data_IF_108551669038
#
_entry.id   IF_108551669038
#
_cell.length_a   1.000
_cell.length_b   1.000
_cell.length_c   1.000
_cell.angle_alpha   90.00
_cell.angle_beta   90.00
_cell.angle_gamma   90.00
#
_symmetry.space_group_name_H-M   'P 1'
#
loop_
_entity.id
_entity.type
_entity.pdbx_description
1 polymer ?
#
# COMPACT_ATOMS: atom_id res chain seq x y z
N UNK A 1 -45.95 -30.75 0.02
CA UNK A 1 -46.11 -29.83 -1.07
C UNK A 1 -44.95 -29.25 -1.02
N UNK A 2 -43.96 -29.19 -1.81
CA UNK A 2 -42.91 -28.33 -1.85
C UNK A 2 -42.83 -27.31 -3.08
N UNK A 3 -42.54 -26.10 -2.49
CA UNK A 3 -42.59 -25.06 -3.96
C UNK A 3 -40.93 -24.73 -4.19
N UNK A 4 -40.68 -25.54 -5.34
CA UNK A 4 -39.66 -25.32 -6.23
C UNK A 4 -39.50 -23.53 -6.22
N UNK A 5 -38.87 -22.46 -5.50
CA UNK A 5 -38.65 -21.54 -6.73
C UNK A 5 -37.39 -21.60 -7.39
N UNK A 6 -37.72 -21.45 -8.25
CA UNK A 6 -36.51 -21.45 -9.90
C UNK A 6 -36.20 -19.77 -9.53
N UNK A 7 -34.57 -19.91 -9.45
CA UNK A 7 -33.42 -18.67 -9.75
C UNK A 7 -33.88 -18.19 -10.94
N UNK A 8 -34.35 -17.72 -11.79
CA UNK A 8 -33.83 -16.66 -13.12
C UNK A 8 -32.56 -16.32 -13.03
N UNK A 9 -31.67 -16.77 -13.61
CA UNK A 9 -30.60 -16.05 -13.66
C UNK A 9 -30.30 -15.19 -15.00
N UNK A 10 -30.89 -13.62 -14.25
CA UNK A 10 -30.59 -12.64 -15.53
C UNK A 10 -29.23 -12.73 -15.87
N UNK A 11 -28.81 -13.31 -17.29
CA UNK A 11 -27.61 -13.31 -17.73
C UNK A 11 -27.48 -11.36 -18.19
N UNK A 12 -27.15 -10.61 -17.85
CA UNK A 12 -26.27 -9.25 -18.06
C UNK A 12 -25.73 -9.64 -19.41
N UNK A 13 -26.35 -8.79 -20.96
CA UNK A 13 -25.58 -8.67 -21.58
C UNK A 13 -24.66 -7.78 -21.83
N UNK A 14 -24.03 -7.19 -20.50
CA UNK A 14 -23.12 -5.65 -20.59
C UNK A 14 -21.68 -6.85 -20.70
N UNK A 15 -20.41 -5.86 -21.87
CA UNK A 15 -19.53 -6.05 -22.19
C UNK A 15 -18.90 -6.42 -20.70
N UNK A 16 -17.64 -7.50 -20.24
CA UNK A 16 -17.14 -7.72 -19.50
C UNK A 16 -16.33 -6.17 -18.87
N UNK A 17 -16.42 -5.43 -18.05
CA UNK A 17 -15.73 -4.51 -17.72
C UNK A 17 -14.07 -4.48 -17.72
N UNK A 18 -13.36 -5.72 -17.58
CA UNK A 18 -12.19 -6.15 -18.01
C UNK A 18 -12.24 -5.99 -19.36
N UNK A 19 -13.23 -6.28 -20.37
CA UNK A 19 -12.69 -5.78 -21.63
C UNK A 19 -12.92 -4.45 -22.09
N UNK A 20 -13.57 -3.42 -21.32
CA UNK A 20 -13.92 -2.03 -21.08
C UNK A 20 -12.72 -1.46 -20.91
N UNK A 21 -12.41 -1.39 -19.50
CA UNK A 21 -10.99 -1.33 -19.08
C UNK A 21 -9.61 -1.80 -19.95
N UNK A 22 -9.59 -2.92 -20.69
CA UNK A 22 -8.11 -2.63 -21.62
C UNK A 22 -8.81 -2.21 -22.47
N UNK A 23 -10.35 -2.09 -23.26
CA UNK A 23 -10.35 -0.88 -24.36
C UNK A 23 -10.24 0.25 -24.25
N UNK A 24 -10.28 0.36 -23.39
CA UNK A 24 -9.93 2.16 -22.78
C UNK A 24 -8.85 2.35 -22.88
N UNK A 25 -7.62 1.65 -21.70
CA UNK A 25 -6.32 1.24 -22.39
C UNK A 25 -5.49 1.66 -23.49
N UNK A 26 -6.18 0.50 -24.54
CA UNK A 26 -5.80 0.46 -25.80
C UNK A 26 -6.63 1.82 -26.44
N UNK A 27 -7.74 2.25 -26.33
CA UNK A 27 -7.59 3.67 -26.91
C UNK A 27 -7.36 5.05 -26.40
N UNK A 28 -7.02 5.01 -25.07
CA UNK A 28 -6.16 6.32 -24.69
C UNK A 28 -4.40 5.98 -25.13
N UNK A 29 -4.19 4.60 -24.96
CA UNK A 29 -2.88 4.28 -25.63
C UNK A 29 -2.79 5.50 -27.37
N UNK A 30 -3.61 4.98 -27.86
CA UNK A 30 -4.15 5.47 -29.29
C UNK A 30 -4.47 6.68 -29.24
N UNK A 31 -4.55 7.52 -28.22
CA UNK A 31 -5.25 8.56 -28.27
C UNK A 31 -3.79 9.57 -27.92
N UNK A 32 -3.19 9.06 -26.84
CA UNK A 32 -2.05 10.05 -26.53
C UNK A 32 -1.02 9.83 -27.66
N UNK A 33 -0.84 8.53 -28.44
CA UNK A 33 0.26 9.19 -29.84
C UNK A 33 -0.39 10.56 -30.38
N UNK A 34 -1.08 11.24 -30.26
CA UNK A 34 -1.48 12.15 -30.78
C UNK A 34 -2.16 13.68 -29.62
N UNK A 35 -1.38 13.40 -28.67
CA UNK A 35 -1.08 14.64 -28.18
C UNK A 35 0.07 14.91 -28.16
N UNK A 36 -0.20 16.52 -28.30
CA UNK A 36 1.39 17.60 -28.38
C UNK A 36 2.18 17.47 -27.14
N UNK A 37 3.47 17.75 -27.31
CA UNK A 37 4.66 17.41 -26.58
C UNK A 37 4.34 17.95 -25.15
N UNK A 38 3.89 18.50 -24.56
CA UNK A 38 3.04 18.76 -23.58
C UNK A 38 2.29 17.85 -22.62
N UNK A 39 1.80 16.61 -23.28
CA UNK A 39 1.31 15.52 -22.59
C UNK A 39 1.72 14.62 -22.39
N UNK A 40 1.76 13.57 -21.29
CA UNK A 40 2.59 12.25 -21.91
C UNK A 40 1.62 11.19 -21.18
N UNK A 41 1.93 9.84 -21.80
CA UNK A 41 1.17 8.82 -21.43
C UNK A 41 2.28 7.59 -20.35
N UNK A 42 1.67 6.94 -19.85
CA UNK A 42 2.29 5.58 -18.99
C UNK A 42 1.45 4.66 -18.38
N UNK A 43 1.95 3.51 -18.46
CA UNK A 43 1.18 3.07 -17.35
C UNK A 43 1.98 1.58 -16.80
N UNK A 44 1.54 0.99 -16.19
CA UNK A 44 1.47 -0.86 -15.77
C UNK A 44 0.50 -1.82 -16.29
N UNK A 45 1.17 -2.75 -16.38
CA UNK A 45 0.28 -4.28 -16.20
C UNK A 45 1.09 -5.00 -15.53
N UNK A 46 0.67 -5.59 -14.36
CA UNK A 46 0.50 -6.52 -13.59
C UNK A 46 0.34 -7.40 -13.58
N UNK A 47 0.67 -8.84 -14.00
CA UNK A 47 0.51 -10.40 -14.19
C UNK A 47 0.99 -11.52 -13.30
N UNK A 48 -0.12 -11.87 -12.63
CA UNK A 48 0.63 -13.02 -12.00
C UNK A 48 -0.18 -14.05 -10.94
N UNK A 49 0.57 -15.15 -10.42
CA UNK A 49 -0.07 -15.98 -9.54
C UNK A 49 0.18 -16.18 -8.24
N UNK A 50 -0.65 -16.12 -7.34
CA UNK A 50 -0.89 -16.14 -6.00
C UNK A 50 -1.50 -17.42 -5.03
N UNK A 51 -0.87 -17.91 -4.45
CA UNK A 51 -1.22 -19.02 -3.34
C UNK A 51 -1.13 -18.69 -2.17
N UNK A 52 -1.84 -19.09 -1.01
CA UNK A 52 -1.61 -19.12 0.26
C UNK A 52 -2.66 -20.04 1.07
N UNK A 53 -1.57 -20.51 2.13
CA UNK A 53 -2.25 -21.44 2.95
C UNK A 53 -2.57 -20.59 4.08
N UNK A 54 -3.80 -20.48 4.78
CA UNK A 54 -4.09 -19.80 6.15
C UNK A 54 -4.88 -20.84 7.31
N UNK A 55 -3.93 -20.79 8.23
CA UNK A 55 -3.82 -21.84 9.12
C UNK A 55 -4.67 -20.69 10.88
N UNK A 56 -6.20 -21.08 10.41
CA UNK A 56 -6.80 -20.59 11.45
C UNK A 56 -6.62 -20.94 12.92
N UNK A 57 -6.69 -19.86 13.90
CA UNK A 57 -6.62 -19.75 15.56
C UNK A 57 -7.51 -21.42 15.87
N UNK A 58 -8.69 -21.52 15.28
CA UNK A 58 -9.03 -22.74 15.62
C UNK A 58 -8.81 -24.39 14.95
N UNK A 59 -7.49 -24.41 14.17
CA UNK A 59 -6.81 -25.00 14.18
C UNK A 59 -7.08 -25.70 12.41
N UNK A 60 -7.91 -25.31 11.59
CA UNK A 60 -8.39 -25.41 10.12
C UNK A 60 -7.76 -24.69 9.25
N UNK A 61 -7.07 -25.87 8.40
CA UNK A 61 -6.31 -25.24 7.13
C UNK A 61 -7.14 -24.34 6.01
N UNK A 62 -7.16 -23.63 5.40
CA UNK A 62 -7.79 -23.22 4.18
C UNK A 62 -6.76 -22.56 3.37
N UNK A 63 -6.36 -23.47 1.59
CA UNK A 63 -5.70 -23.06 0.83
C UNK A 63 -6.39 -22.22 -0.11
N UNK A 64 -5.80 -21.25 -0.93
CA UNK A 64 -6.24 -20.62 -2.29
C UNK A 64 -5.52 -20.30 -3.18
N UNK A 65 -5.86 -20.19 -4.31
CA UNK A 65 -4.72 -20.16 -5.19
C UNK A 65 -5.59 -18.92 -6.43
N UNK A 66 -5.08 -17.86 -6.73
CA UNK A 66 -5.70 -17.60 -7.68
C UNK A 66 -4.68 -16.54 -9.02
N UNK A 67 -5.03 -16.33 -10.15
CA UNK A 67 -4.37 -15.84 -11.02
C UNK A 67 -5.15 -14.21 -10.88
N UNK A 68 -3.79 -13.31 -10.65
CA UNK A 68 -4.46 -11.80 -10.39
C UNK A 68 -3.79 -10.69 -11.54
N UNK A 69 -4.32 -10.00 -11.91
CA UNK A 69 -3.85 -8.85 -12.87
C UNK A 69 -4.12 -7.49 -12.65
N UNK A 70 -3.43 -6.92 -12.52
CA UNK A 70 -3.40 -5.23 -12.32
C UNK A 70 -3.08 -4.30 -13.37
N UNK A 71 -3.66 -3.76 -14.46
CA UNK A 71 -3.59 -2.17 -15.38
C UNK A 71 -3.51 -1.17 -14.93
N UNK A 72 -2.94 -0.37 -15.20
CA UNK A 72 -2.97 0.97 -14.56
C UNK A 72 -2.89 2.49 -16.34
N UNK A 73 -3.66 2.98 -16.29
CA UNK A 73 -3.16 4.03 -17.57
C UNK A 73 -3.12 5.48 -16.77
N UNK A 74 -1.87 5.80 -16.85
CA UNK A 74 -1.69 7.72 -16.62
C UNK A 74 -1.73 8.64 -17.91
N UNK A 75 -2.13 9.53 -18.02
CA UNK A 75 -2.56 10.86 -18.86
C UNK A 75 -2.00 11.84 -17.51
N UNK A 76 -0.63 12.59 -18.00
CA UNK A 76 -0.27 13.66 -17.24
C UNK A 76 0.77 14.80 -18.10
N UNK A 77 0.18 15.72 -17.67
CA UNK A 77 0.49 16.92 -18.88
C UNK A 77 0.73 18.62 -17.98
N UNK A 78 1.44 19.16 -18.61
CA UNK A 78 2.29 20.87 -17.82
C UNK A 78 0.77 21.73 -18.60
N UNK A 79 0.62 22.53 -17.32
CA UNK A 79 -0.56 23.26 -17.93
C UNK A 79 -0.10 24.92 -17.76
N UNK A 80 1.32 25.02 -17.78
CA UNK A 80 1.98 26.24 -18.00
C UNK A 80 2.40 26.70 -16.57
N UNK A 81 3.01 27.89 -16.48
CA UNK A 81 3.31 28.81 -15.35
C UNK A 81 3.31 27.81 -13.64
N UNK A 82 4.00 26.83 -13.87
CA UNK A 82 4.60 25.84 -12.89
C UNK A 82 3.38 24.88 -12.62
N UNK A 83 2.24 24.87 -13.60
CA UNK A 83 1.36 23.69 -13.17
C UNK A 83 1.00 22.47 -13.60
N UNK A 84 1.07 21.23 -13.40
CA UNK A 84 1.03 20.04 -13.82
C UNK A 84 -0.37 19.41 -13.20
N UNK A 85 -1.34 18.63 -14.12
CA UNK A 85 -2.04 17.29 -14.28
C UNK A 85 -2.18 16.48 -14.40
N UNK A 86 -2.49 15.47 -13.74
CA UNK A 86 -2.75 14.36 -13.40
C UNK A 86 -3.66 13.06 -13.60
N UNK A 87 -4.03 12.34 -14.18
CA UNK A 87 -5.42 11.47 -14.29
C UNK A 87 -4.61 9.84 -14.26
N UNK A 88 -5.46 8.83 -13.28
CA UNK A 88 -5.00 7.33 -13.59
C UNK A 88 -6.14 6.77 -13.59
N UNK A 89 -6.26 5.48 -14.71
CA UNK A 89 -7.40 5.01 -14.50
C UNK A 89 -6.67 3.26 -13.63
N UNK A 90 -7.52 2.61 -12.88
CA UNK A 90 -6.67 1.37 -12.32
C UNK A 90 -8.26 0.03 -12.40
N UNK A 91 -7.60 -0.97 -12.94
CA UNK A 91 -8.32 -2.15 -12.69
C UNK A 91 -7.62 -3.51 -12.46
N UNK A 92 -8.67 -4.17 -11.44
CA UNK A 92 -7.92 -5.24 -10.76
C UNK A 92 -8.55 -6.58 -11.66
N UNK A 93 -8.30 -7.05 -11.58
CA UNK A 93 -9.24 -8.93 -11.98
C UNK A 93 -8.26 -10.18 -10.88
N UNK A 94 -9.41 -10.73 -10.73
CA UNK A 94 -8.74 -11.95 -10.06
C UNK A 94 -9.61 -13.42 -10.76
N UNK A 95 -9.02 -14.59 -10.78
CA UNK A 95 -9.80 -15.83 -11.20
C UNK A 95 -11.06 -15.90 -10.44
N UNK A 96 -10.72 -15.80 -9.30
CA UNK A 96 -11.96 -16.37 -8.19
C UNK A 96 -12.92 -16.07 -8.35
N UNK A 97 -12.99 -14.62 -8.54
CA UNK A 97 -14.48 -13.32 -8.72
C UNK A 97 -14.83 -13.03 -9.72
N UNK A 98 -15.98 -12.96 -10.04
CA UNK A 98 -16.95 -12.91 -11.35
C UNK A 98 -17.30 -11.75 -11.66
N UNK A 99 -17.25 -11.01 -10.70
CA UNK A 99 -17.56 -9.56 -10.30
C UNK A 99 -16.68 -8.67 -10.61
N UNK A 100 -17.21 -7.53 -11.72
CA UNK A 100 -16.66 -6.08 -12.32
C UNK A 100 -17.70 -5.18 -12.12
N UNK A 101 -16.58 -4.35 -11.45
CA UNK A 101 -17.44 -3.33 -10.68
C UNK A 101 -16.52 -1.92 -10.92
N UNK A 102 -16.85 -0.69 -11.45
CA UNK A 102 -16.46 0.51 -11.55
C UNK A 102 -16.78 1.44 -10.43
N UNK A 103 -15.39 2.13 -10.05
CA UNK A 103 -15.37 2.43 -8.82
C UNK A 103 -14.98 3.83 -8.71
N UNK A 104 -16.62 5.04 -8.97
CA UNK A 104 -15.42 6.77 -9.22
C UNK A 104 -15.13 7.62 -7.61
N UNK A 105 -15.61 7.03 -6.50
CA UNK A 105 -15.45 7.85 -5.43
C UNK A 105 -15.11 7.34 -4.41
N UNK A 106 -15.86 6.23 -4.06
CA UNK A 106 -14.72 5.84 -2.84
C UNK A 106 -15.33 4.02 -3.00
N UNK A 107 -14.06 3.56 -2.29
CA UNK A 107 -13.13 2.19 -2.30
C UNK A 107 -13.59 1.27 -1.64
N UNK A 108 -14.56 0.21 -1.36
CA UNK A 108 -14.52 -0.68 0.44
C UNK A 108 -14.09 -1.80 -0.18
N UNK A 109 -12.54 -1.25 0.51
CA UNK A 109 -11.62 -2.69 0.67
C UNK A 109 -11.68 -3.90 1.15
N UNK A 110 -11.64 -5.29 0.63
CA UNK A 110 -11.41 -6.33 1.29
C UNK A 110 -10.36 -6.23 2.44
N UNK A 111 -10.28 -7.10 2.76
CA UNK A 111 -9.42 -7.45 4.11
C UNK A 111 -8.11 -7.53 3.25
N UNK A 112 -7.68 -7.63 1.98
CA UNK A 112 -6.35 -7.73 1.08
C UNK A 112 -5.98 -6.64 0.66
N UNK A 113 -6.90 -5.08 0.49
CA UNK A 113 -7.30 -4.78 -0.06
C UNK A 113 -8.22 -4.61 -1.39
N UNK A 114 -8.09 -4.16 -2.19
CA UNK A 114 -9.33 -3.89 -3.47
C UNK A 114 -9.82 -5.80 -3.60
N UNK A 115 -11.41 -5.57 -3.55
CA UNK A 115 -12.03 -6.79 -4.33
C UNK A 115 -11.28 -7.08 -5.43
N UNK A 116 -11.71 -7.81 -5.96
CA UNK A 116 -11.45 -8.13 -7.38
C UNK A 116 -12.45 -8.27 -8.00
N UNK A 117 -12.20 -7.97 -9.33
CA UNK A 117 -12.88 -6.86 -11.05
C UNK A 117 -12.96 -6.05 -10.51
N UNK A 118 -12.41 -5.15 -9.79
CA UNK A 118 -12.72 -3.49 -9.62
C UNK A 118 -12.23 -2.46 -10.62
N UNK A 119 -12.51 -1.24 -10.79
CA UNK A 119 -11.91 -0.47 -11.15
C UNK A 119 -12.02 0.73 -10.76
N UNK A 120 -11.04 1.78 -10.97
CA UNK A 120 -11.38 3.02 -10.44
C UNK A 120 -10.40 4.50 -10.82
N UNK A 121 -10.29 5.17 -10.62
CA UNK A 121 -9.51 6.38 -10.99
C UNK A 121 -8.90 6.20 -9.46
N UNK A 122 -7.11 6.24 -9.57
CA UNK A 122 -6.47 6.27 -8.74
C UNK A 122 -5.54 6.83 -8.48
N UNK A 123 -5.74 8.06 -9.04
CA UNK A 123 -4.76 9.14 -9.19
C UNK A 123 -5.45 9.97 -9.93
N UNK A 124 -6.27 11.41 -9.43
CA UNK A 124 -6.70 12.71 -10.18
C UNK A 124 -6.30 13.95 -9.33
N UNK A 125 -4.48 14.74 -9.56
CA UNK A 125 -4.53 15.92 -9.10
C UNK A 125 -4.26 16.97 -9.89
N UNK A 126 -4.29 17.50 -9.19
CA UNK A 126 -3.36 19.23 -9.57
C UNK A 126 -2.20 19.12 -8.52
N UNK A 127 -0.96 19.29 -9.23
CA UNK A 127 0.01 20.02 -8.71
C UNK A 127 0.75 21.35 -9.11
N UNK A 128 1.58 22.22 -8.50
CA UNK A 128 2.04 23.39 -8.66
C UNK A 128 3.49 23.17 -8.30
N UNK A 129 4.21 23.71 -8.89
CA UNK A 129 5.73 23.35 -8.63
C UNK A 129 5.97 25.11 -8.54
N UNK A 130 6.59 25.79 -7.96
CA UNK A 130 7.48 27.32 -7.45
C UNK A 130 8.73 27.30 -8.57
N UNK A 131 8.32 27.99 -9.58
CA UNK A 131 9.78 27.67 -10.61
C UNK A 131 11.32 28.30 -10.07
N UNK A 132 11.27 29.03 -9.09
CA UNK A 132 12.27 29.54 -8.43
C UNK A 132 12.19 29.12 -6.83
N UNK A 133 11.37 28.37 -5.96
CA UNK A 133 11.32 28.14 -5.27
C UNK A 133 11.16 26.84 -4.61
N UNK A 134 11.94 26.36 -3.60
CA UNK A 134 11.86 24.24 -3.37
C UNK A 134 10.71 23.82 -3.16
N UNK A 135 9.73 23.84 -3.32
CA UNK A 135 8.18 23.58 -2.70
C UNK A 135 7.57 23.49 -3.61
N UNK A 136 6.67 22.59 -3.68
CA UNK A 136 5.75 21.90 -4.04
C UNK A 136 4.12 22.04 -3.69
N UNK A 137 3.09 21.92 -4.34
CA UNK A 137 1.71 21.46 -3.63
C UNK A 137 1.04 20.70 -5.09
N UNK A 138 0.68 19.59 -4.08
CA UNK A 138 -0.39 18.89 -4.62
C UNK A 138 -1.31 18.73 -4.23
N UNK A 139 -3.06 18.85 -4.92
CA UNK A 139 -3.92 18.62 -4.55
C UNK A 139 -4.68 17.49 -5.15
N UNK A 140 -5.44 16.80 -4.49
CA UNK A 140 -6.33 15.91 -5.23
C UNK A 140 -6.27 14.11 -4.32
N UNK A 141 -6.55 13.36 -5.88
CA UNK A 141 -5.96 11.88 -5.46
C UNK A 141 -4.80 11.51 -5.90
N UNK A 142 -3.80 10.95 -4.84
CA UNK A 142 -2.54 10.31 -5.56
C UNK A 142 -2.08 9.54 -4.83
N UNK A 143 -0.72 8.66 -5.16
CA UNK A 143 -0.21 7.58 -4.22
C UNK A 143 1.41 8.43 -3.27
N UNK A 144 1.62 8.01 -2.06
CA UNK A 144 2.12 8.25 -1.12
C UNK A 144 3.14 7.05 -0.46
N UNK A 145 4.38 7.22 -0.54
CA UNK A 145 4.47 6.14 -0.27
C UNK A 145 6.50 6.44 0.21
N UNK A 146 6.50 5.98 1.59
CA UNK A 146 7.74 6.25 2.25
C UNK A 146 8.30 4.94 2.91
N UNK A 147 8.66 4.63 2.64
CA UNK A 147 8.91 3.14 2.73
C UNK A 147 10.56 3.59 2.60
N UNK A 148 11.68 2.28 3.18
CA UNK A 148 12.79 1.96 3.07
C UNK A 148 13.21 1.81 1.33
N UNK A 149 14.16 2.71 0.99
CA UNK A 149 14.28 2.32 -0.38
C UNK A 149 15.47 1.47 -0.58
N UNK A 150 14.81 0.14 -0.74
CA UNK A 150 15.26 -1.32 -0.63
C UNK A 150 14.65 -2.39 -2.00
N UNK A 151 14.91 -3.07 -2.16
CA UNK A 151 13.63 -4.24 -2.98
C UNK A 151 12.47 -4.61 -2.23
N UNK A 152 12.60 -4.97 -0.87
CA UNK A 152 11.27 -5.04 0.23
C UNK A 152 10.22 -4.04 -0.08
N UNK A 153 10.58 -2.92 0.15
CA UNK A 153 9.60 -1.39 -0.15
C UNK A 153 8.65 -1.63 0.53
N UNK A 154 8.78 -2.30 2.29
CA UNK A 154 8.03 -1.97 2.65
C UNK A 154 8.08 -1.07 3.87
N UNK A 155 6.50 -0.18 4.81
CA UNK A 155 6.85 0.67 5.36
C UNK A 155 5.64 0.47 6.66
N UNK A 156 6.20 0.86 8.11
CA UNK A 156 5.25 0.36 8.86
C UNK A 156 4.05 1.67 8.87
N UNK A 157 4.16 2.64 8.36
CA UNK A 157 3.28 3.77 8.04
C UNK A 157 2.61 4.07 7.04
N UNK A 158 3.29 4.76 5.93
CA UNK A 158 2.57 5.27 4.28
C UNK A 158 3.13 4.66 3.52
N UNK A 159 2.08 3.78 2.64
CA UNK A 159 2.62 2.70 1.57
C UNK A 159 1.49 2.60 0.53
N UNK A 160 1.91 3.47 -0.22
CA UNK A 160 0.38 3.07 -1.38
C UNK A 160 1.06 2.12 -2.79
N UNK A 161 1.89 1.87 -2.27
CA UNK A 161 2.95 1.47 -3.17
C UNK A 161 2.89 -0.01 -3.54
N UNK A 162 0.99 -1.14 -3.14
CA UNK A 162 1.01 -2.05 -2.55
C UNK A 162 1.27 -2.77 -4.41
N UNK A 163 1.07 -4.37 -3.80
CA UNK A 163 1.61 -4.83 -5.12
C UNK A 163 0.64 -5.22 -5.78
N UNK A 164 -0.63 -5.65 -6.14
CA UNK A 164 -1.84 -5.73 -7.08
C UNK A 164 -2.96 -5.22 -6.27
N UNK A 165 -2.84 -4.46 -5.37
CA UNK A 165 -4.07 -3.65 -4.64
C UNK A 165 -3.75 -2.52 -5.14
N UNK A 166 -4.74 -1.72 -5.26
CA UNK A 166 -5.38 -0.15 -5.86
C UNK A 166 -5.09 0.49 -4.92
N UNK A 167 -4.44 1.47 -4.12
CA UNK A 167 -4.63 2.32 -3.13
C UNK A 167 -3.92 3.74 -3.85
N UNK A 168 -4.84 4.88 -2.53
CA UNK A 168 -3.90 6.07 -2.66
C UNK A 168 -4.62 7.01 -1.44
N UNK A 169 -4.12 8.28 -1.56
CA UNK A 169 -4.24 9.54 -0.63
C UNK A 169 -5.24 9.99 -1.39
N UNK A 170 -6.62 11.02 -0.88
CA UNK A 170 -7.21 12.06 -0.93
C UNK A 170 -6.54 13.01 -0.31
N UNK A 171 -6.11 14.32 -0.61
CA UNK A 171 -5.81 15.27 0.62
C UNK A 171 -5.06 16.30 -0.46
N UNK A 172 -4.06 17.06 0.57
CA UNK A 172 -3.37 17.80 -0.40
C UNK A 172 -1.67 17.87 0.17
N UNK A 173 -0.60 17.80 -0.51
CA UNK A 173 0.59 17.32 -0.25
C UNK A 173 1.06 18.29 -0.20
N UNK A 174 1.78 19.04 0.18
CA UNK A 174 2.91 20.05 0.29
C UNK A 174 4.22 19.71 0.60
N UNK A 175 5.48 19.80 -0.57
CA UNK A 175 6.52 19.25 -0.01
C UNK A 175 8.02 20.34 -0.66
N UNK A 176 8.73 20.51 0.53
CA UNK A 176 9.74 21.61 0.22
C UNK A 176 11.09 20.47 0.25
N UNK A 177 12.01 21.32 -0.73
CA UNK A 177 13.10 20.30 -0.98
C UNK A 177 14.28 21.11 -1.14
N UNK A 178 14.86 20.98 0.47
CA UNK A 178 16.45 21.89 1.15
C UNK A 178 17.32 20.64 0.14
N UNK A 179 18.78 21.37 0.64
CA UNK A 179 20.01 20.94 0.21
C UNK A 179 20.08 19.27 0.38
N UNK A 180 19.86 19.02 1.59
CA UNK A 180 20.23 17.86 2.12
C UNK A 180 18.82 16.97 2.55
N UNK A 181 18.06 17.69 2.81
CA UNK A 181 16.77 17.26 2.93
C UNK A 181 15.27 17.30 2.37
N UNK A 182 14.63 16.74 2.18
CA UNK A 182 13.16 17.24 2.04
C UNK A 182 12.13 16.93 3.31
N UNK A 183 11.41 17.97 3.04
CA UNK A 183 9.98 17.71 4.08
C UNK A 183 8.67 17.41 3.13
N UNK A 184 8.08 16.61 3.86
CA UNK A 184 6.74 16.40 3.25
C UNK A 184 5.62 16.70 4.02
N UNK A 185 4.51 17.52 3.95
CA UNK A 185 3.38 17.15 4.69
C UNK A 185 2.15 17.16 3.97
N UNK A 186 1.15 16.07 4.72
CA UNK A 186 0.31 15.44 3.87
C UNK A 186 -1.49 15.73 4.87
N UNK A 187 -1.80 17.09 4.39
CA UNK A 187 -3.57 16.66 4.58
C UNK A 187 -4.07 15.78 4.10
N UNK A 188 -5.10 14.83 4.41
CA UNK A 188 -6.07 13.94 4.27
C UNK A 188 -6.90 13.76 4.75
N UNK A 189 -7.89 13.58 3.42
CA UNK A 189 -9.25 13.44 4.02
C UNK A 189 -9.14 11.42 4.40
N UNK A 190 -10.05 11.11 5.34
CA UNK A 190 -9.65 9.34 5.68
C UNK A 190 -11.40 9.31 5.29
N UNK A 191 -11.30 8.68 4.70
CA UNK A 191 -13.01 7.74 4.34
C UNK A 191 -12.95 6.42 4.64
N UNK A 192 -14.38 6.45 5.49
CA UNK A 192 -14.61 5.22 6.17
C UNK A 192 -15.01 4.13 5.23
N UNK A 193 -14.72 3.94 3.85
CA UNK A 193 -14.58 2.86 2.88
C UNK A 193 -13.69 3.30 2.02
N UNK A 194 -12.43 4.37 2.39
CA UNK A 194 -11.32 4.16 1.52
C UNK A 194 -10.58 3.25 1.56
N UNK A 195 -9.36 2.97 1.20
CA UNK A 195 -8.16 2.40 1.03
C UNK A 195 -7.66 2.46 2.26
N UNK A 196 -6.97 3.92 2.67
CA UNK A 196 -6.61 4.32 3.62
C UNK A 196 -6.86 4.15 5.03
N UNK A 197 -6.56 2.98 5.46
CA UNK A 197 -7.20 2.62 7.22
C UNK A 197 -8.53 2.35 8.00
N UNK A 198 -9.73 2.56 6.70
CA UNK A 198 -10.98 2.65 7.37
C UNK A 198 -11.88 1.28 7.58
N UNK A 199 -10.57 0.06 7.38
CA UNK A 199 -10.60 -1.55 7.81
C UNK A 199 -10.12 -1.66 9.25
N UNK A 200 -8.91 -0.90 9.29
CA UNK A 200 -8.16 -1.12 10.76
C UNK A 200 -8.29 -1.02 11.86
N UNK A 201 -9.73 -1.25 12.36
CA UNK A 201 -9.82 -1.37 13.72
C UNK A 201 -9.28 -1.46 14.35
N UNK A 202 -9.02 -0.20 15.96
CA UNK A 202 -9.88 -0.14 16.42
C UNK A 202 -10.27 1.84 15.46
N UNK A 203 -8.88 2.01 14.61
CA UNK A 203 -9.55 2.98 13.86
C UNK A 203 -10.88 3.12 13.70
N UNK A 204 -11.91 4.13 13.32
CA UNK A 204 -12.94 4.61 13.00
C UNK A 204 -13.24 6.34 12.73
N UNK A 205 -13.50 6.20 11.22
CA UNK A 205 -13.29 7.18 10.63
C UNK A 205 -15.08 7.70 10.33
N UNK A 206 -15.59 8.51 11.38
CA UNK A 206 -17.02 9.18 11.27
C UNK A 206 -17.58 10.87 11.06
N UNK A 207 -18.63 11.05 10.15
CA UNK A 207 -18.68 12.24 9.60
C UNK A 207 -18.60 13.82 10.57
N UNK A 208 -18.45 13.67 11.88
CA UNK A 208 -18.50 14.38 13.20
C UNK A 208 -17.12 14.55 13.43
N UNK A 209 -16.24 14.74 12.64
CA UNK A 209 -14.54 15.16 12.77
C UNK A 209 -13.26 14.73 12.53
N UNK A 210 -13.59 12.94 12.63
CA UNK A 210 -12.25 11.99 12.48
C UNK A 210 -11.92 11.66 11.33
N UNK A 211 -12.45 12.35 10.11
CA UNK A 211 -11.83 11.88 8.62
C UNK A 211 -10.98 13.00 8.36
N UNK A 212 -10.48 14.15 8.68
CA UNK A 212 -9.46 14.35 8.79
C UNK A 212 -8.01 13.52 9.35
N UNK A 213 -6.66 13.85 8.70
CA UNK A 213 -5.62 13.21 8.96
C UNK A 213 -4.10 14.07 8.71
N UNK A 214 -3.17 13.85 10.04
CA UNK A 214 -2.15 14.48 9.13
C UNK A 214 -0.77 13.54 8.95
N UNK A 215 0.36 13.56 7.88
CA UNK A 215 0.81 13.15 7.90
C UNK A 215 2.20 13.86 7.62
N UNK A 216 3.45 13.67 8.29
CA UNK A 216 4.59 14.70 8.09
C UNK A 216 5.93 13.35 8.10
N UNK A 217 6.82 13.84 7.35
CA UNK A 217 7.98 13.53 7.20
C UNK A 217 9.07 14.68 6.76
N UNK A 218 10.29 13.92 7.07
CA UNK A 218 11.60 14.48 6.78
C UNK A 218 12.47 13.47 6.33
N UNK A 219 12.84 13.52 5.35
CA UNK A 219 13.56 12.63 4.76
C UNK A 219 15.44 13.31 4.21
N UNK A 220 16.52 12.54 4.36
CA UNK A 220 17.38 12.88 3.32
C UNK A 220 18.40 11.22 2.37
N UNK A 221 18.29 11.59 1.53
CA UNK A 221 18.98 10.42 0.76
C UNK A 221 20.54 10.91 0.37
N UNK A 222 20.75 12.44 0.76
CA UNK A 222 22.49 12.23 0.71
C UNK A 222 22.97 11.46 1.61
N UNK A 223 24.42 10.75 1.40
CA UNK A 223 24.99 9.76 1.73
C UNK A 223 25.85 10.41 2.76
N UNK A 224 25.69 9.58 4.02
CA UNK A 224 26.76 10.02 4.83
C UNK A 224 27.32 8.95 5.22
N UNK A 225 28.80 8.61 5.21
CA UNK A 225 29.39 7.03 5.34
C UNK A 225 28.61 6.61 4.18
N UNK A 226 28.25 4.96 5.03
CA UNK A 226 27.64 4.10 4.78
C UNK A 226 25.81 4.23 4.37
N UNK A 227 25.60 5.25 5.34
CA UNK A 227 23.95 5.63 5.60
C UNK A 227 23.41 6.46 3.84
N UNK A 228 22.87 5.80 3.12
CA UNK A 228 21.92 6.34 2.21
C UNK A 228 21.31 7.50 1.97
N UNK A 229 20.58 6.54 3.18
CA UNK A 229 18.86 7.18 3.65
C UNK A 229 18.22 7.81 5.24
N UNK A 230 17.76 8.51 5.84
CA UNK A 230 17.00 8.93 6.94
C UNK A 230 16.09 9.50 6.58
N UNK A 231 14.65 8.87 7.77
CA UNK A 231 13.70 9.37 7.34
C UNK A 231 12.87 9.09 9.16
N UNK A 232 12.20 10.70 9.41
CA UNK A 232 11.30 10.82 10.25
C UNK A 232 9.84 10.91 9.71
N UNK A 233 8.85 9.96 10.34
CA UNK A 233 7.66 10.33 10.39
C UNK A 233 6.55 10.47 11.35
N UNK A 234 5.89 10.95 10.84
CA UNK A 234 4.71 11.33 12.19
C UNK A 234 3.43 11.36 11.53
N UNK A 235 2.75 10.44 11.91
CA UNK A 235 1.01 10.31 11.64
C UNK A 235 -0.08 10.84 12.77
N UNK A 236 -0.69 12.02 12.53
CA UNK A 236 -1.60 12.39 13.39
C UNK A 236 -3.31 11.78 12.75
N UNK A 237 -4.03 11.32 13.08
CA UNK A 237 -5.52 11.07 12.92
C UNK A 237 -6.58 11.39 13.81
N UNK A 238 -6.77 12.52 14.41
CA UNK A 238 -7.86 13.14 15.40
C UNK A 238 -9.02 12.63 15.59
N UNK A 239 -9.57 12.30 17.04
CA UNK A 239 -10.73 11.67 17.13
C UNK A 239 -11.17 10.88 16.41
N UNK A 240 -10.25 9.70 16.16
CA UNK A 240 -10.07 8.39 15.41
C UNK A 240 -10.46 6.68 15.79
N UNK A 241 -9.52 7.26 16.40
CA UNK A 241 -9.14 5.77 18.15
C UNK A 241 -10.35 5.09 18.89
N UNK A 242 -10.67 4.04 18.84
CA UNK A 242 -12.03 3.95 19.76
C UNK A 242 -10.85 2.77 20.81
N UNK A 243 -10.88 3.38 21.78
CA UNK A 243 -9.83 3.07 23.17
C UNK A 243 -10.72 1.91 23.86
N UNK A 244 -12.09 1.51 23.75
CA UNK A 244 -12.47 0.79 24.48
C UNK A 244 -13.83 -0.21 23.28
N UNK A 245 -14.29 -1.10 24.04
CA UNK A 245 -15.12 -2.18 23.15
C UNK A 245 -16.58 -1.70 23.34
N UNK A 246 -16.91 -0.94 23.92
CA UNK A 246 -18.29 -0.02 23.75
C UNK A 246 -18.92 -0.10 22.37
N UNK A 247 -20.09 0.63 22.09
CA UNK A 247 -20.70 0.29 20.68
C UNK A 247 -20.64 1.79 20.64
N UNK A 248 -20.61 2.54 20.66
CA UNK A 248 -20.80 4.08 20.32
C UNK A 248 -19.48 4.90 21.58
N UNK A 249 -18.16 4.47 21.58
CA UNK A 249 -17.41 5.02 22.67
C UNK A 249 -17.14 6.82 21.76
N UNK A 250 -16.28 6.89 22.83
CA UNK A 250 -15.70 8.47 22.51
C UNK A 250 -14.55 8.16 21.81
N UNK A 251 -14.15 8.98 20.86
CA UNK A 251 -13.28 8.54 19.88
C UNK A 251 -12.10 9.31 20.53
N UNK A 252 -10.95 9.14 20.30
CA UNK A 252 -9.45 9.67 21.09
C UNK A 252 -8.69 9.80 20.31
N UNK A 253 -7.51 11.06 19.45
CA UNK A 253 -6.49 10.63 19.02
C UNK A 253 -5.59 9.48 19.05
N UNK A 254 -5.34 9.64 17.18
CA UNK A 254 -3.93 8.52 16.93
C UNK A 254 -2.81 9.13 16.65
N UNK A 255 -1.98 9.02 17.44
CA UNK A 255 -0.60 9.71 17.12
C UNK A 255 0.49 8.15 16.56
N UNK A 256 1.28 8.37 15.86
CA UNK A 256 2.38 7.93 15.39
C UNK A 256 3.57 8.12 14.88
N UNK A 257 4.64 7.72 15.47
CA UNK A 257 5.80 8.28 14.74
C UNK A 257 6.70 7.02 14.05
N UNK A 258 7.59 6.91 13.14
CA UNK A 258 8.65 6.35 13.20
C UNK A 258 9.92 6.96 12.71
N UNK A 259 11.07 5.98 12.88
CA UNK A 259 12.54 6.25 12.58
C UNK A 259 12.75 5.42 11.50
N UNK A 260 13.28 5.64 10.40
CA UNK A 260 14.03 4.73 9.13
C UNK A 260 15.43 5.40 9.09
N UNK A 261 16.32 3.58 8.58
CA UNK A 261 17.66 4.50 8.17
C UNK A 261 17.62 3.35 6.87
N UNK A 262 18.34 3.49 5.76
CA UNK A 262 19.36 2.65 4.88
C UNK A 262 20.68 2.45 5.11
N UNK A 263 21.78 1.88 5.21
CA UNK A 263 23.20 1.96 4.63
C UNK A 263 23.32 0.59 3.47
N UNK A 264 24.05 1.12 3.01
CA UNK A 264 24.70 0.83 1.88
C UNK A 264 26.20 0.01 1.86
N UNK A 265 27.15 -0.81 1.37
CA UNK A 265 27.80 -1.32 1.25
C UNK A 265 28.19 -2.08 -0.10
N UNK A 266 29.01 -1.63 -1.13
CA UNK A 266 29.60 -2.41 -2.11
C UNK A 266 30.04 -3.89 -1.73
N UNK A 267 30.19 -5.09 -2.58
CA UNK A 267 30.47 -6.32 -2.14
C UNK A 267 31.50 -7.09 -2.96
N UNK A 268 32.21 -6.97 -2.87
CA UNK A 268 33.81 -7.16 -3.80
C UNK A 268 33.95 -6.01 -4.94
N UNK A 269 34.41 -6.61 -6.13
CA UNK A 269 34.98 -5.71 -7.60
C UNK A 269 33.49 -6.26 -8.17
N UNK A 270 32.81 -7.19 -8.00
CA UNK A 270 31.68 -7.39 -9.05
C UNK A 270 30.66 -6.60 -9.31
N UNK A 271 30.41 -5.33 -8.44
CA UNK A 271 29.10 -4.18 -8.75
C UNK A 271 28.30 -4.57 -7.93
N UNK A 272 28.17 -5.96 -7.41
CA UNK A 272 27.22 -6.48 -6.04
C UNK A 272 27.08 -5.51 -4.88
N UNK A 273 26.13 -5.10 -5.08
CA UNK A 273 25.29 -4.05 -3.27
C UNK A 273 25.00 -4.64 -2.26
N UNK A 274 25.36 -4.91 -1.09
CA UNK A 274 24.85 -5.01 -0.04
C UNK A 274 24.15 -3.81 0.76
N UNK A 275 22.50 -3.98 1.16
CA UNK A 275 21.77 -2.88 1.79
C UNK A 275 21.15 -3.51 2.58
N UNK A 276 21.56 -2.84 3.82
CA UNK A 276 20.99 -3.11 5.44
C UNK A 276 19.40 -2.34 5.90
N UNK A 277 18.34 -2.35 5.89
CA UNK A 277 17.51 -1.31 6.14
C UNK A 277 16.63 -1.58 7.19
N UNK A 278 16.30 -0.45 8.18
CA UNK A 278 15.64 -0.96 9.59
C UNK A 278 14.63 0.47 9.63
N UNK A 279 13.59 0.06 10.40
CA UNK A 279 12.30 1.03 10.74
C UNK A 279 12.18 0.54 11.99
N UNK A 280 12.06 1.48 12.38
CA UNK A 280 11.02 1.45 14.26
C UNK A 280 9.91 2.64 14.37
N UNK A 281 8.99 2.33 15.06
CA UNK A 281 8.09 3.05 15.39
C UNK A 281 7.15 2.69 16.80
N UNK A 282 6.63 3.85 17.00
CA UNK A 282 6.26 4.16 18.03
C UNK A 282 4.81 4.64 18.37
N UNK A 283 3.43 4.67 18.69
CA UNK A 283 2.43 4.82 19.11
C UNK A 283 2.52 5.09 20.63
N UNK A 284 2.10 6.45 20.63
CA UNK A 284 1.86 6.80 22.43
C UNK A 284 0.39 6.93 22.74
N UNK A 285 -0.47 6.91 21.83
CA UNK A 285 -1.71 6.42 22.11
C UNK A 285 -2.46 5.48 21.66
N UNK A 286 -2.36 3.95 22.66
CA UNK A 286 -2.86 2.96 21.93
C UNK A 286 -4.49 2.59 22.04
N UNK A 287 -4.93 1.56 21.65
CA UNK A 287 -6.38 1.13 21.68
C UNK A 287 -5.95 0.06 23.15
N UNK A 288 -6.82 0.12 23.65
CA UNK A 288 -7.14 -1.20 24.99
C UNK A 288 -7.83 -2.47 23.75
N UNK A 289 -6.75 -3.47 24.08
CA UNK A 289 -6.99 -4.67 24.04
C UNK A 289 -8.78 -5.50 23.61
N UNK A 290 -9.64 -4.68 24.44
CA UNK A 290 -11.04 -5.03 24.40
C UNK A 290 -11.61 -4.71 23.16
N UNK A 291 -10.90 -3.36 22.75
CA UNK A 291 -11.70 -2.93 21.43
C UNK A 291 -11.49 -3.89 20.45
N UNK A 292 -9.98 -4.57 20.58
CA UNK A 292 -9.18 -5.38 19.47
C UNK A 292 -10.47 -6.43 19.30
N UNK A 293 -10.38 -7.70 20.36
CA UNK A 293 -11.11 -9.07 21.04
C UNK A 293 -9.51 -9.68 21.30
N UNK A 294 -8.73 -8.93 21.79
CA UNK A 294 -7.40 -9.29 21.69
C UNK A 294 -6.39 -9.76 23.07
N UNK A 295 -7.87 -9.76 24.10
CA UNK A 295 -7.42 -9.61 25.56
C UNK A 295 -8.22 -8.34 26.36
N UNK A 296 -7.06 -7.97 27.50
CA UNK A 296 -7.45 -7.00 28.57
C UNK A 296 -6.03 -6.38 28.67
N UNK A 297 -6.71 -5.33 28.80
CA UNK A 297 -5.36 -4.12 29.17
C UNK A 297 -4.99 -2.87 27.98
N UNK A 298 -4.11 -2.59 27.83
CA UNK A 298 -3.38 -1.41 27.19
C UNK A 298 -2.57 -2.35 25.99
N UNK A 299 -3.18 -2.12 24.56
CA UNK A 299 -2.10 -2.96 23.19
C UNK A 299 -0.78 -2.02 23.05
N UNK A 300 0.21 -3.01 23.28
CA UNK A 300 1.71 -2.43 22.99
C UNK A 300 1.79 -1.42 21.49
N UNK A 301 2.48 -0.17 21.99
CA UNK A 301 3.06 0.51 21.25
C UNK A 301 3.90 0.31 20.20
N UNK A 302 4.87 -0.36 20.58
CA UNK A 302 6.26 -0.56 19.55
C UNK A 302 6.51 -1.98 18.66
N UNK A 303 6.82 -1.29 17.34
CA UNK A 303 6.69 -1.69 15.67
C UNK A 303 7.93 -1.68 15.55
N UNK A 304 8.79 -2.69 14.69
CA UNK A 304 9.95 -2.22 14.07
C UNK A 304 9.95 -3.36 12.63
N UNK A 305 10.86 -3.03 12.03
CA UNK A 305 11.17 -4.33 10.75
C UNK A 305 12.79 -4.05 10.38
N UNK A 306 13.32 -4.50 10.03
CA UNK A 306 15.03 -4.88 9.59
C UNK A 306 14.51 -5.61 7.46
N UNK A 307 15.88 -5.28 6.64
CA UNK A 307 15.74 -5.91 5.84
C UNK A 307 17.21 -5.93 5.26
N UNK A 308 17.43 -7.01 4.46
CA UNK A 308 18.52 -7.21 4.45
C UNK A 308 18.55 -7.64 2.30
N UNK A 309 18.98 -6.80 1.43
CA UNK A 309 19.17 -6.56 0.27
C UNK A 309 20.81 -6.81 0.15
N UNK A 310 20.17 -7.47 -1.11
CA UNK A 310 21.71 -7.88 -2.00
C UNK A 310 20.95 -7.80 -3.64
N UNK A 311 21.80 -6.34 -4.08
CA UNK A 311 21.66 -6.01 -5.05
C UNK A 311 22.72 -6.00 -6.57
N UNK A 312 21.81 -6.69 -7.61
CA UNK A 312 23.03 -7.19 -8.66
C UNK A 312 23.83 -8.50 -8.42
N UNK A 313 23.36 -9.37 -8.00
CA UNK A 313 23.71 -10.54 -7.64
C UNK A 313 24.39 -11.37 -8.52
N UNK A 314 23.02 -11.33 -9.79
CA UNK A 314 23.67 -11.70 -11.11
C UNK A 314 23.37 -10.24 -11.75
N UNK A 315 23.57 -9.88 -13.46
CA UNK A 315 22.87 -9.20 -13.99
C UNK A 315 21.96 -8.50 -14.10
N UNK A 316 20.98 -7.55 -13.72
CA UNK A 316 20.02 -7.13 -13.17
C UNK A 316 18.98 -7.89 -12.26
N UNK A 317 19.57 -8.56 -11.48
CA UNK A 317 18.95 -9.54 -10.22
C UNK A 317 19.40 -9.48 -8.81
N UNK A 318 18.30 -8.71 -8.23
CA UNK A 318 18.29 -8.64 -6.72
C UNK A 318 17.59 -9.53 -5.88
N UNK A 319 18.39 -9.89 -4.89
CA UNK A 319 17.31 -10.51 -3.68
C UNK A 319 17.38 -10.00 -2.63
N UNK A 320 16.33 -9.81 -1.75
CA UNK A 320 16.48 -9.39 -0.20
C UNK A 320 15.25 -10.47 0.48
N UNK A 321 15.45 -10.02 1.61
CA UNK A 321 14.65 -10.79 2.45
C UNK A 321 14.79 -9.39 3.76
N UNK A 322 13.08 -9.38 4.49
CA UNK A 322 12.89 -8.74 5.70
C UNK A 322 11.96 -9.21 6.49
N UNK A 323 12.45 -9.21 7.91
CA UNK A 323 11.54 -9.76 9.10
C UNK A 323 11.21 -8.12 9.59
N UNK A 324 9.63 -8.36 9.88
CA UNK A 324 9.27 -7.32 10.85
C UNK A 324 8.12 -7.61 11.71
N UNK A 325 8.26 -6.99 13.11
CA UNK A 325 7.22 -7.42 14.41
C UNK A 325 6.26 -6.37 14.27
N UNK A 326 5.22 -6.24 14.39
CA UNK A 326 4.15 -4.70 14.64
C UNK A 326 3.24 -5.56 15.49
N UNK A 327 2.99 -4.41 16.79
CA UNK A 327 2.41 -4.37 18.11
C UNK A 327 1.11 -4.49 17.58
N UNK A 328 0.17 -4.91 18.34
CA UNK A 328 -1.36 -4.58 18.19
C UNK A 328 -2.46 -3.72 18.48
N UNK A 329 -1.12 -2.52 18.98
CA UNK A 329 -1.50 -1.21 19.25
C UNK A 329 -1.54 0.12 17.68
N UNK A 330 -0.40 -0.77 17.03
CA UNK A 330 -0.03 -0.24 15.79
C UNK A 330 -1.04 -0.40 14.48
N UNK A 331 -1.51 0.64 14.27
CA UNK A 331 -2.70 0.71 13.23
C UNK A 331 -2.15 1.06 11.26
N UNK A 332 -1.40 1.54 11.50
CA UNK A 332 -1.17 2.28 9.99
C UNK A 332 -0.99 1.38 9.37
N UNK A 333 0.29 0.31 8.84
CA UNK A 333 0.97 -0.44 8.22
C UNK A 333 0.07 -0.98 7.21
N UNK A 334 0.22 -0.55 5.63
CA UNK A 334 -0.35 -1.25 4.62
C UNK A 334 0.38 -2.53 4.35
N UNK A 335 1.63 -2.95 4.52
CA UNK A 335 2.44 -3.93 4.63
C UNK A 335 2.31 -5.14 5.74
N UNK A 336 2.07 -4.72 6.85
CA UNK A 336 2.05 -5.47 8.23
C UNK A 336 0.65 -5.50 8.40
N UNK A 337 0.24 -6.47 9.31
CA UNK A 337 -1.17 -6.45 9.74
C UNK A 337 -0.39 -6.03 11.63
N UNK A 338 -1.28 -5.18 12.54
CA UNK A 338 -1.53 -5.54 13.96
C UNK A 338 -1.74 -6.75 14.66
N UNK A 339 -0.43 -6.77 15.79
CA UNK A 339 -0.56 -8.58 16.11
C UNK A 339 -0.07 -9.13 15.44
N UNK A 340 0.95 -9.19 14.04
CA UNK A 340 1.61 -9.87 13.43
C UNK A 340 3.22 -9.97 13.31
N UNK A 341 4.11 -10.80 13.56
CA UNK A 341 5.57 -11.14 12.61
C UNK A 341 5.14 -11.31 11.27
N UNK A 342 6.28 -10.70 10.44
CA UNK A 342 6.43 -11.13 9.06
C UNK A 342 7.42 -11.53 8.30
N UNK A 343 7.66 -12.80 8.08
CA UNK A 343 9.18 -12.63 7.17
C UNK A 343 8.51 -13.00 5.76
N UNK A 344 9.54 -12.48 4.84
CA UNK A 344 9.25 -12.25 3.21
C UNK A 344 10.47 -12.41 2.89
N UNK A 345 10.95 -13.23 1.67
CA UNK A 345 11.60 -13.50 0.89
C UNK A 345 11.88 -12.78 -0.20
N UNK A 346 11.88 -12.06 -1.13
CA UNK A 346 11.60 -11.76 -2.91
C UNK A 346 13.12 -12.02 -3.60
N UNK A 347 12.70 -12.18 -4.71
CA UNK A 347 13.61 -12.18 -5.87
C UNK A 347 12.93 -11.32 -6.97
N UNK A 348 13.90 -10.58 -7.47
CA UNK A 348 13.62 -9.60 -8.54
C UNK A 348 14.53 -9.60 -9.83
N UNK A 349 13.81 -9.41 -10.69
CA UNK A 349 14.88 -9.34 -12.22
C UNK A 349 14.60 -8.29 -13.19
N UNK A 350 15.34 -7.41 -13.19
CA UNK A 350 14.50 -6.31 -14.42
C UNK A 350 14.99 -7.03 -15.89
N UNK A 351 14.90 -7.95 -16.65
CA UNK A 351 14.66 -8.83 -17.70
C UNK A 351 14.84 -7.56 -18.70
N UNK A 352 14.09 -6.09 -18.72
CA UNK A 352 14.58 -5.15 -19.51
C UNK A 352 14.13 -3.91 -19.01
N UNK A 353 14.25 -2.73 -19.96
CA UNK A 353 13.38 -1.40 -19.38
C UNK A 353 12.17 -1.50 -18.85
N UNK A 354 11.62 -1.91 -20.00
CA UNK A 354 10.06 -2.86 -19.95
C UNK A 354 9.23 -3.38 -19.28
N UNK A 355 10.16 -4.97 -18.91
CA UNK A 355 9.65 -5.80 -17.93
C UNK A 355 10.38 -6.57 -16.68
N UNK A 356 9.53 -6.63 -15.78
CA UNK A 356 10.26 -7.24 -14.60
C UNK A 356 9.84 -8.01 -14.09
N UNK A 357 9.93 -9.14 -13.60
CA UNK A 357 9.85 -10.42 -13.25
C UNK A 357 10.02 -10.33 -11.46
N UNK A 358 8.96 -10.55 -10.63
CA UNK A 358 9.35 -10.84 -9.18
C UNK A 358 8.62 -12.27 -8.57
N UNK A 359 9.30 -12.61 -8.04
CA UNK A 359 8.83 -14.09 -6.98
C UNK A 359 9.12 -13.37 -5.52
N UNK A 360 8.12 -13.62 -4.70
CA UNK A 360 8.25 -13.49 -3.36
C UNK A 360 7.44 -14.86 -2.06
N UNK A 361 8.04 -15.35 -1.60
CA UNK A 361 7.55 -16.00 -0.67
C UNK A 361 7.55 -15.20 0.81
N UNK A 362 6.32 -15.44 1.53
CA UNK A 362 6.00 -14.62 2.92
C UNK A 362 5.47 -15.13 4.10
N UNK A 363 5.11 -15.66 4.87
CA UNK A 363 5.25 -16.04 6.28
C UNK A 363 4.77 -14.66 6.84
N UNK A 364 3.49 -14.97 7.43
CA UNK A 364 3.19 -14.08 8.84
C UNK A 364 2.80 -15.08 9.60
N UNK A 365 2.61 -14.74 10.75
CA UNK A 365 2.11 -15.12 12.52
C UNK A 365 1.97 -14.44 13.48
N UNK A 366 0.85 -15.18 14.02
CA UNK A 366 0.47 -13.94 15.17
C UNK A 366 1.39 -13.79 16.53
N UNK A 367 1.39 -12.52 17.31
CA UNK A 367 2.13 -13.07 18.04
C UNK A 367 1.48 -13.19 19.14
N UNK A 368 0.14 -12.25 19.74
CA UNK A 368 -0.36 -12.41 20.76
C UNK A 368 -1.71 -13.41 20.47
N UNK A 369 -1.88 -14.29 21.27
CA UNK A 369 -2.74 -15.03 21.71
C UNK A 369 -4.12 -14.64 22.40
N UNK A 370 -5.47 -14.62 21.57
CA UNK A 370 -6.28 -14.12 22.34
C UNK A 370 -7.28 -15.69 23.52
N UNK A 371 -7.34 -15.31 24.24
CA UNK A 371 -7.78 -16.25 25.43
C UNK A 371 -8.36 -17.21 24.90
N UNK A 372 -9.34 -17.21 24.13
CA UNK A 372 -10.04 -18.18 23.19
C UNK A 372 -9.71 -18.79 22.14
N UNK A 373 -8.33 -18.54 21.36
CA UNK A 373 -7.75 -18.91 20.43
C UNK A 373 -6.95 -20.12 21.05
N UNK A 374 -6.81 -21.85 20.28
CA UNK A 374 -5.96 -22.79 20.56
C UNK A 374 -4.61 -22.19 19.95
N UNK A 375 -4.60 -21.64 18.98
CA UNK A 375 -3.11 -21.51 18.17
C UNK A 375 -3.00 -20.00 17.87
N UNK A 376 -1.75 -19.64 17.58
CA UNK A 376 -1.53 -18.52 16.59
C UNK A 376 -2.28 -18.69 15.15
N UNK A 377 -3.15 -17.67 14.79
CA UNK A 377 -3.16 -17.56 12.81
C UNK A 377 -1.86 -17.53 12.51
N UNK A 378 -1.84 -18.47 11.17
CA UNK A 378 -0.68 -18.56 10.42
C UNK A 378 -1.07 -18.49 8.78
N UNK A 379 0.07 -17.76 7.98
CA UNK A 379 -0.31 -17.17 6.64
C UNK A 379 0.88 -17.62 5.90
N UNK A 380 1.22 -18.41 4.90
CA UNK A 380 1.98 -18.84 4.24
C UNK A 380 2.02 -18.76 2.97
N UNK A 381 2.59 -17.51 1.73
CA UNK A 381 2.03 -17.12 0.29
C UNK A 381 2.84 -16.91 -0.23
N UNK A 382 3.06 -17.70 -1.76
CA UNK A 382 3.63 -17.44 -2.65
C UNK A 382 3.19 -16.33 -4.00
N UNK A 383 4.06 -15.65 -4.15
CA UNK A 383 3.77 -14.55 -5.22
C UNK A 383 4.62 -14.76 -6.53
N UNK A 384 4.32 -15.04 -7.54
CA UNK A 384 5.21 -14.78 -8.95
C UNK A 384 4.18 -13.70 -9.82
N UNK A 385 5.25 -13.15 -10.14
CA UNK A 385 4.61 -12.02 -10.14
C UNK A 385 5.22 -11.21 -11.97
N UNK A 386 4.45 -11.26 -13.03
CA UNK A 386 5.15 -10.66 -14.45
C UNK A 386 4.77 -8.70 -13.96
N UNK A 387 5.63 -7.93 -14.75
CA UNK A 387 5.22 -6.47 -14.79
C UNK A 387 5.64 -6.04 -16.20
N UNK A 388 4.88 -5.51 -16.76
CA UNK A 388 4.59 -4.37 -18.10
C UNK A 388 4.49 -3.40 -17.76
N UNK A 389 5.62 -2.39 -18.03
CA UNK A 389 5.74 -0.65 -18.21
C UNK A 389 5.95 -0.36 -19.23
N UNK A 390 4.96 0.86 -20.28
CA UNK A 390 5.06 1.61 -21.29
C UNK A 390 4.75 2.94 -20.94
#
# INVERSE_FOLDING_TARGET
MHAIQGRLARRSTGLPAGRIALALALAFAAAGAQAGDTWKTSGDVRFGYVSSETRARSGGTTDADSVRARARFRVSGELGNGWHASGRVAARLDSEQDDEEFWMRTYAPGPSGLEDGQATIDEAYLEYRAADSPWSLRVGRFQAAFGIDDIMKKSLDQNDSTNFDITWTDGAWWQWRGQDWTTHVIARHNDRRGPTGALRRPLEFRDSGSRAGLFMAVESKTAVGPVVQRMVTMTWLPSALRTNGLADPALEDYLAVTAKAAAESPLGQGGTKFRLGGEIGWAPDTPRREAMNSGTGDADALSWQASFSFMDVLPDHDVGIVYGRVADGWLLSSDFRPNDELLEMRWVWQASKAWQLDARVRRREEIDLPASAARPRRDDDLYLRATWKF
#
